data_IF_920781359058
#
_entry.id   IF_920781359058
#
_cell.length_a   1.000
_cell.length_b   1.000
_cell.length_c   1.000
_cell.angle_alpha   90.00
_cell.angle_beta   90.00
_cell.angle_gamma   90.00
#
_symmetry.space_group_name_H-M   'P 1'
#
loop_
_entity.id
_entity.type
_entity.pdbx_description
1 polymer ?
#
# COMPACT_ATOMS: atom_id res chain seq x y z
N UNK A 1 11.88 -12.21 11.34
CA UNK A 1 11.13 -11.40 11.47
C UNK A 1 11.34 -11.39 10.14
N UNK A 2 10.19 -11.86 9.09
CA UNK A 2 10.12 -11.82 8.12
C UNK A 2 9.80 -10.72 7.24
N UNK A 3 10.37 -9.95 6.37
CA UNK A 3 10.13 -8.84 5.84
C UNK A 3 9.14 -8.90 4.89
N UNK A 4 7.78 -8.79 4.81
CA UNK A 4 6.68 -9.19 3.45
C UNK A 4 6.93 -8.22 2.61
N UNK A 5 6.74 -8.67 1.11
CA UNK A 5 6.46 -7.51 0.16
C UNK A 5 5.48 -8.16 -0.18
N UNK A 6 5.32 -6.55 -1.03
CA UNK A 6 3.78 -7.10 -1.68
C UNK A 6 3.79 -6.34 -3.30
N UNK A 7 3.54 -6.53 -3.99
CA UNK A 7 3.86 -6.14 -5.78
C UNK A 7 2.51 -5.37 -5.56
N UNK A 8 3.17 -4.07 -6.35
CA UNK A 8 1.47 -3.09 -5.74
C UNK A 8 1.60 -1.71 -6.59
N UNK A 9 0.67 -0.68 -7.27
CA UNK A 9 0.90 0.06 -8.22
C UNK A 9 1.80 1.28 -7.14
N UNK A 10 2.79 1.50 -7.35
CA UNK A 10 3.28 3.18 -7.22
C UNK A 10 2.47 4.39 -7.61
N UNK A 11 1.96 5.05 -7.32
CA UNK A 11 1.65 6.53 -8.20
C UNK A 11 2.98 7.64 -8.12
N UNK A 12 4.20 7.08 -7.97
CA UNK A 12 5.63 8.05 -8.10
C UNK A 12 6.14 6.99 -9.52
N UNK A 13 6.48 6.03 -9.14
CA UNK A 13 7.01 4.95 -10.12
C UNK A 13 6.03 5.16 -11.59
N UNK A 14 4.81 5.44 -11.40
CA UNK A 14 3.79 4.85 -12.14
C UNK A 14 4.15 3.78 -12.71
N UNK A 15 4.87 2.08 -12.02
CA UNK A 15 4.69 1.41 -12.23
C UNK A 15 4.35 0.23 -11.22
N UNK A 16 4.08 -1.30 -11.34
CA UNK A 16 4.22 -1.83 -10.43
C UNK A 16 5.45 -2.23 -9.67
N UNK A 17 5.85 -1.78 -8.62
CA UNK A 17 6.83 -2.49 -8.20
C UNK A 17 6.75 -2.90 -6.74
N UNK A 18 8.14 -3.90 -6.40
CA UNK A 18 7.87 -4.43 -5.09
C UNK A 18 8.05 -3.41 -3.99
N UNK A 19 7.42 -3.53 -3.04
CA UNK A 19 6.76 -2.70 -2.12
C UNK A 19 6.93 -3.58 -0.42
N UNK A 20 8.25 -2.87 0.55
CA UNK A 20 7.88 -3.54 1.97
C UNK A 20 6.50 -3.37 2.24
N UNK A 21 6.26 -4.54 3.03
CA UNK A 21 5.24 -3.78 4.11
C UNK A 21 5.61 -3.75 5.53
N UNK A 22 5.34 -2.39 6.15
CA UNK A 22 5.79 -2.29 7.48
C UNK A 22 4.54 -2.11 8.36
N UNK A 23 4.20 -3.32 9.33
CA UNK A 23 3.24 -3.12 10.63
C UNK A 23 3.51 -2.26 11.38
N UNK A 24 2.55 -1.59 11.83
CA UNK A 24 2.03 -0.53 12.91
C UNK A 24 1.43 -1.24 13.99
N UNK A 25 2.08 -1.57 15.06
CA UNK A 25 1.16 -2.07 15.93
C UNK A 25 0.13 -1.20 16.77
N UNK A 26 0.57 0.21 16.85
CA UNK A 26 0.58 1.42 17.87
C UNK A 26 -0.98 1.85 17.46
N UNK A 27 -1.52 1.61 16.36
CA UNK A 27 -2.89 2.49 15.57
C UNK A 27 -3.67 1.55 15.92
N UNK A 28 -4.50 2.62 16.87
CA UNK A 28 -6.00 1.55 17.41
C UNK A 28 -6.84 1.36 15.92
N UNK A 29 -7.08 1.85 14.90
CA UNK A 29 -7.80 1.06 13.71
C UNK A 29 -7.27 -0.23 12.95
N UNK A 30 -7.93 -1.00 12.99
CA UNK A 30 -7.38 -1.97 12.17
C UNK A 30 -6.93 -1.84 10.60
N UNK A 31 -8.06 -0.85 10.48
CA UNK A 31 -8.10 -0.87 8.84
C UNK A 31 -6.73 -0.30 8.33
N UNK A 32 -6.12 0.39 9.01
CA UNK A 32 -5.18 1.40 8.78
C UNK A 32 -3.72 0.59 9.28
N UNK A 33 -3.37 -0.73 9.95
CA UNK A 33 -1.98 -0.97 10.42
C UNK A 33 -1.08 -1.28 9.37
N UNK A 34 -1.03 -1.62 8.13
CA UNK A 34 -0.54 -1.68 7.40
C UNK A 34 -0.16 -0.28 6.15
N UNK A 35 1.50 -0.36 6.06
CA UNK A 35 2.21 0.73 5.30
C UNK A 35 3.10 -0.10 4.35
N UNK A 36 3.21 0.59 3.36
CA UNK A 36 3.63 -0.20 2.03
C UNK A 36 4.47 0.73 1.87
N UNK A 37 6.08 0.47 1.46
CA UNK A 37 6.97 1.33 0.90
C UNK A 37 7.70 1.09 -0.32
N UNK A 38 7.91 1.53 -1.17
CA UNK A 38 8.04 1.24 -2.28
C UNK A 38 9.91 0.87 -2.11
N UNK A 39 10.21 -0.06 -2.88
CA UNK A 39 11.55 -0.17 -3.05
C UNK A 39 12.34 1.02 -4.24
N UNK A 40 11.62 1.39 -4.91
CA UNK A 40 12.30 1.97 -6.05
C UNK A 40 12.65 3.37 -6.14
N UNK A 41 11.52 3.98 -4.95
CA UNK A 41 11.09 5.86 -5.13
C UNK A 41 11.43 5.78 -3.58
N UNK A 42 10.73 4.79 -2.91
CA UNK A 42 11.10 5.15 -0.96
C UNK A 42 10.01 5.93 -0.66
N UNK A 43 8.58 5.72 -1.26
CA UNK A 43 7.86 6.46 -1.14
C UNK A 43 7.00 5.61 0.04
N UNK A 44 6.44 6.23 0.97
CA UNK A 44 5.37 5.36 1.72
C UNK A 44 3.94 5.70 1.32
N UNK A 45 3.11 4.90 1.60
CA UNK A 45 1.97 4.97 1.41
C UNK A 45 0.97 3.77 1.93
N UNK A 46 -0.02 4.48 2.43
CA UNK A 46 -1.40 3.59 2.82
C UNK A 46 -2.18 2.81 1.86
N UNK A 47 -2.61 1.10 2.34
CA UNK A 47 -3.56 1.15 1.48
C UNK A 47 -4.38 1.88 1.15
N UNK A 48 -4.61 2.01 0.07
CA UNK A 48 -5.89 2.85 -0.79
C UNK A 48 -6.84 2.11 -0.53
N UNK A 49 -8.15 2.60 -0.31
CA UNK A 49 -9.61 2.09 -0.44
C UNK A 49 -9.33 1.32 -1.70
N UNK A 50 -10.48 0.17 -2.26
CA UNK A 50 -10.58 -0.15 -3.84
C UNK A 50 -11.05 1.22 -3.78
N UNK A 51 -10.62 1.86 -5.26
CA UNK A 51 -11.55 2.88 -5.72
C UNK A 51 -12.74 1.65 -6.70
N UNK A 52 -14.10 2.56 -6.14
CA UNK A 52 -14.98 2.28 -6.53
C UNK A 52 -15.31 1.73 -8.42
N UNK A 53 -15.17 1.04 -8.83
CA UNK A 53 -15.60 0.68 -10.14
C UNK A 53 -16.60 1.56 -10.27
N UNK A 54 -16.00 2.33 -11.88
CA UNK A 54 -16.82 3.55 -11.75
C UNK A 54 -18.40 3.06 -12.87
N UNK A 55 -18.59 1.83 -13.02
CA UNK A 55 -19.82 1.08 -13.24
C UNK A 55 -20.87 1.17 -11.64
N UNK A 56 -20.57 1.42 -10.65
CA UNK A 56 -21.04 1.54 -9.68
C UNK A 56 -22.05 3.22 -9.48
N UNK A 57 -22.07 4.00 -10.29
CA UNK A 57 -22.21 5.43 -10.80
C UNK A 57 -22.90 5.51 -11.56
N UNK A 58 -23.51 4.90 -12.41
CA UNK A 58 -24.46 4.39 -13.19
C UNK A 58 -25.46 3.80 -12.99
#
# INVERSE_FOLDING_TARGET
>A
MDQEFENRWCTVCMAKTKQEIIFMPEIPTYKRRRQYKCTQCGKKSWLLGRRPSAEAVY
#
